data_IF_497493114925
#
_entry.id   IF_497493114925
#
_cell.length_a   1.000
_cell.length_b   1.000
_cell.length_c   1.000
_cell.angle_alpha   90.00
_cell.angle_beta   90.00
_cell.angle_gamma   90.00
#
_symmetry.space_group_name_H-M   'P 1'
#
loop_
_entity.id
_entity.type
_entity.pdbx_description
1 polymer ?
#
# COMPACT_ATOMS: atom_id res chain seq x y z
N UNK A 1 2.42 1.85 -8.57
CA UNK A 1 3.60 2.36 -8.36
C UNK A 1 3.95 2.38 -6.37
N UNK A 2 5.70 2.06 -6.34
CA UNK A 2 5.72 2.33 -4.55
C UNK A 2 6.57 3.82 -4.03
N UNK A 3 6.14 3.40 -2.81
CA UNK A 3 6.55 4.73 -1.69
C UNK A 3 6.37 4.15 -0.71
N UNK A 4 6.83 5.14 0.12
CA UNK A 4 6.55 5.13 1.85
C UNK A 4 5.86 6.21 2.44
N UNK A 5 5.21 6.25 3.28
CA UNK A 5 3.82 6.86 4.20
C UNK A 5 4.79 8.04 5.18
N UNK A 6 5.13 8.87 4.58
CA UNK A 6 5.67 10.06 5.19
C UNK A 6 4.70 10.29 6.74
N UNK A 7 3.22 10.62 6.74
CA UNK A 7 2.51 10.80 8.06
C UNK A 7 0.89 10.62 7.41
N UNK A 8 0.38 10.56 8.89
CA UNK A 8 -0.91 9.97 8.74
C UNK A 8 -1.71 11.01 9.72
N UNK A 9 -2.46 11.58 9.78
CA UNK A 9 -3.30 11.89 10.81
C UNK A 9 -4.67 11.32 10.91
N UNK A 10 -4.59 10.81 12.17
CA UNK A 10 -5.49 10.18 12.63
C UNK A 10 -7.12 11.06 12.26
N UNK A 11 -7.00 12.43 13.11
CA UNK A 11 -8.00 12.94 13.38
C UNK A 11 -9.18 13.73 11.66
N UNK A 12 -8.18 13.29 11.08
CA UNK A 12 -8.74 13.97 9.70
C UNK A 12 -8.81 12.62 8.42
N UNK A 13 -8.28 11.13 8.82
CA UNK A 13 -8.02 10.37 8.27
C UNK A 13 -7.06 10.73 6.83
N UNK A 14 -6.33 11.67 6.79
CA UNK A 14 -6.05 11.94 5.00
C UNK A 14 -4.05 11.67 5.60
N UNK A 15 -2.92 11.23 4.73
CA UNK A 15 -1.70 11.49 4.97
C UNK A 15 -1.20 11.76 3.67
N UNK A 16 0.07 11.57 3.75
CA UNK A 16 1.20 11.65 2.50
C UNK A 16 2.06 10.21 2.49
N UNK A 17 2.42 9.89 0.91
CA UNK A 17 3.37 9.13 0.44
C UNK A 17 4.13 9.77 -0.11
N UNK A 18 5.61 9.42 0.19
CA UNK A 18 6.41 9.63 -0.93
C UNK A 18 6.44 8.71 -2.26
N UNK A 19 6.60 9.49 -3.26
CA UNK A 19 6.77 8.13 -4.50
C UNK A 19 8.01 7.51 -4.26
N UNK A 20 8.70 6.73 -5.38
CA UNK A 20 9.94 6.64 -5.25
C UNK A 20 10.73 7.68 -6.71
N UNK A 21 9.90 8.69 -6.88
CA UNK A 21 10.07 9.32 -8.03
C UNK A 21 10.13 10.57 -7.49
N UNK A 22 10.46 10.78 -5.77
CA UNK A 22 10.10 12.08 -5.13
C UNK A 22 9.12 12.76 -5.00
N UNK A 23 7.85 12.66 -5.53
CA UNK A 23 7.11 12.93 -5.56
C UNK A 23 5.85 13.11 -3.96
N UNK A 24 5.55 13.93 -3.91
CA UNK A 24 4.34 13.91 -2.96
C UNK A 24 3.17 13.01 -3.08
N UNK A 25 2.63 12.61 -2.47
CA UNK A 25 0.82 11.99 -3.12
C UNK A 25 0.14 12.08 -1.82
N UNK A 26 -1.26 12.79 -1.59
CA UNK A 26 -2.01 12.81 -0.56
C UNK A 26 -2.45 11.06 -0.71
N UNK A 27 -3.36 10.95 -0.19
CA UNK A 27 -4.48 9.88 0.44
C UNK A 27 -5.56 9.95 1.55
N UNK A 28 -6.60 9.28 1.26
CA UNK A 28 -7.57 8.94 2.25
C UNK A 28 -7.56 7.54 2.86
N UNK A 29 -7.83 7.48 4.23
CA UNK A 29 -7.76 5.97 4.60
C UNK A 29 -8.56 5.16 4.07
N UNK A 30 -9.81 5.88 3.32
CA UNK A 30 -10.78 5.23 2.29
C UNK A 30 -10.21 4.14 1.06
N UNK A 31 -8.80 4.82 0.45
CA UNK A 31 -7.95 4.09 -0.32
C UNK A 31 -7.01 2.98 0.43
N UNK A 32 -6.65 2.93 2.08
CA UNK A 32 -6.10 1.70 2.15
C UNK A 32 -6.90 0.08 2.36
N UNK A 33 -6.32 -0.43 1.83
CA UNK A 33 -6.68 -1.57 1.73
C UNK A 33 -5.56 -2.82 2.09
N UNK A 34 -5.11 -2.82 3.36
CA UNK A 34 -4.29 -3.58 4.32
C UNK A 34 -5.20 -3.40 5.81
N UNK A 35 -5.02 -4.92 6.04
CA UNK A 35 -5.55 -4.70 7.27
C UNK A 35 -4.89 -4.35 8.29
N UNK A 36 -3.97 -3.88 8.02
CA UNK A 36 -3.04 -3.30 9.38
C UNK A 36 -3.35 -1.86 9.23
N UNK A 37 -2.97 -1.31 10.14
CA UNK A 37 -2.99 0.14 10.79
C UNK A 37 -2.29 0.79 9.58
N UNK A 38 -2.40 2.15 9.79
CA UNK A 38 -1.79 2.88 8.67
C UNK A 38 0.05 3.36 9.70
N UNK A 39 1.30 3.37 9.61
CA UNK A 39 2.46 3.44 10.21
C UNK A 39 3.29 4.34 9.52
N UNK A 40 3.88 5.48 9.82
CA UNK A 40 4.82 5.98 9.13
C UNK A 40 5.87 5.43 8.75
N UNK A 41 6.97 5.85 7.74
CA UNK A 41 7.87 5.47 7.06
C UNK A 41 7.72 3.47 6.52
N UNK A 42 6.10 3.25 6.76
CA UNK A 42 5.85 1.36 6.11
C UNK A 42 6.09 1.83 4.18
N UNK A 43 6.60 1.06 3.69
CA UNK A 43 6.50 0.68 2.17
C UNK A 43 5.10 -0.03 1.47
N UNK A 44 4.79 1.06 0.97
CA UNK A 44 3.29 0.71 -0.12
C UNK A 44 3.36 0.52 -1.48
N UNK A 45 2.62 -0.32 -2.11
CA UNK A 45 2.36 -0.09 -3.60
C UNK A 45 0.81 0.66 -3.60
N UNK A 46 0.73 1.99 -4.36
CA UNK A 46 -0.41 2.51 -5.22
C UNK A 46 -0.58 2.61 -6.45
N UNK A 47 -1.83 2.68 -6.17
CA UNK A 47 -2.11 3.62 -7.97
C UNK A 47 -1.90 5.49 -7.82
N UNK A 48 -2.26 5.71 -8.70
CA UNK A 48 -1.81 7.32 -8.92
C UNK A 48 -3.19 7.95 -9.67
N UNK A 49 -4.36 8.29 -9.34
CA UNK A 49 -5.04 8.89 -10.25
C UNK A 49 -5.21 10.63 -9.62
N UNK A 50 -5.52 11.59 -10.12
CA UNK A 50 -5.37 12.77 -10.33
C UNK A 50 -4.27 13.44 -9.03
N UNK A 51 -3.06 13.32 -9.59
CA UNK A 51 -2.09 13.30 -8.25
C UNK A 51 -2.39 13.00 -7.09
N UNK A 52 -3.44 11.97 -6.78
CA UNK A 52 -3.58 11.48 -5.29
C UNK A 52 -3.27 9.80 -5.62
N UNK A 53 -2.66 9.44 -4.39
CA UNK A 53 -2.84 8.00 -3.98
C UNK A 53 -3.80 7.48 -3.96
N UNK A 54 -3.89 6.06 -4.73
CA UNK A 54 -5.20 4.91 -4.39
C UNK A 54 -5.20 4.05 -4.36
N UNK A 55 -5.43 2.99 -4.38
CA UNK A 55 -5.72 1.63 -4.19
C UNK A 55 -4.38 1.31 -2.91
N UNK A 56 -4.22 1.63 -2.10
CA UNK A 56 -2.99 1.49 -1.62
C UNK A 56 -2.88 0.25 -0.72
N UNK A 57 -1.49 -0.80 -0.39
CA UNK A 57 -1.55 -2.12 0.09
C UNK A 57 0.17 -2.11 0.44
N UNK A 58 -0.08 -2.49 1.42
CA UNK A 58 1.25 -2.59 2.33
C UNK A 58 2.26 -3.82 1.33
N UNK A 59 3.13 -3.35 1.23
CA UNK A 59 4.24 -4.83 0.49
C UNK A 59 4.63 -5.88 1.10
N UNK A 60 4.44 -5.61 2.40
CA UNK A 60 4.52 -7.10 3.44
C UNK A 60 3.21 -7.89 3.24
N UNK A 61 2.05 -7.27 3.52
CA UNK A 61 0.48 -8.03 2.66
C UNK A 61 0.60 -8.63 1.52
N UNK A 62 0.92 -7.87 0.50
CA UNK A 62 0.87 -8.19 -0.98
C UNK A 62 2.02 -9.42 -1.18
N UNK A 63 3.10 -9.77 -0.36
CA UNK A 63 3.99 -10.70 -0.09
C UNK A 63 3.86 -11.62 0.53
N UNK A 64 2.67 -11.63 1.49
CA UNK A 64 1.92 -12.76 2.06
C UNK A 64 0.70 -13.02 0.79
N UNK A 65 0.21 -12.31 0.51
CA UNK A 65 -1.26 -12.44 -0.38
C UNK A 65 -0.45 -13.70 -1.89
N UNK A 66 0.56 -13.15 -2.30
CA UNK A 66 1.05 -14.00 -3.77
C UNK A 66 2.07 -15.48 -3.03
N UNK A 67 2.09 -15.48 -1.67
CA UNK A 67 3.09 -16.67 -1.29
C UNK A 67 2.01 -17.87 -1.16
N UNK A 68 0.68 -17.73 -0.78
CA UNK A 68 -0.71 -18.99 -1.25
C UNK A 68 -0.63 -19.22 -2.03
N UNK A 69 -0.46 -18.37 -3.36
CA UNK A 69 -0.70 -19.03 -4.91
C UNK A 69 0.07 -19.82 -5.30
N UNK A 70 1.34 -19.42 -4.84
CA UNK A 70 2.27 -20.47 -5.46
C UNK A 70 1.87 -22.25 -4.91
N UNK A 71 1.31 -22.64 -3.73
CA UNK A 71 0.98 -23.71 -3.26
C UNK A 71 -0.40 -24.59 -4.14
N UNK A 72 0.04 -24.56 -5.66
CA UNK A 72 -0.51 -25.35 -6.05
C UNK A 72 -0.18 -26.37 -6.34
N UNK A 73 -0.40 -27.29 -5.53
CA UNK A 73 0.23 -29.09 -5.71
C UNK A 73 0.05 -29.38 -7.16
N UNK A 74 0.97 -29.71 -7.74
CA UNK A 74 1.24 -30.24 -8.90
C UNK A 74 1.54 -32.07 -8.28
N UNK A 75 0.40 -31.98 -8.18
CA UNK A 75 0.50 -33.90 -8.41
C UNK A 75 -0.21 -34.31 -8.94
N UNK A 76 0.41 -34.72 -10.80
CA UNK A 76 0.09 -35.52 -11.43
C UNK A 76 0.22 -36.40 -11.21
N UNK A 77 -0.21 -37.30 -11.02
CA UNK A 77 -0.73 -39.20 -10.39
C UNK A 77 0.24 -39.98 -12.70
#
# INVERSE_FOLDING_TARGET
MRGKVLLFDKDTNEGQILGEDERLYPFHIGEWLSDSDVEIDCRVDFGVVDDEARNIMREEELEKRFRFVVRVEVSVY
#
